data_IF_576612162928
#
_entry.id   IF_576612162928
#
_cell.length_a   1.000
_cell.length_b   1.000
_cell.length_c   1.000
_cell.angle_alpha   90.00
_cell.angle_beta   90.00
_cell.angle_gamma   90.00
#
_symmetry.space_group_name_H-M   'P 1'
#
loop_
_entity.id
_entity.type
_entity.pdbx_description
1 polymer ?
#
# COMPACT_ATOMS: atom_id res chain seq x y z
N UNK A 1 -2.74 34.74 52.02
CA UNK A 1 -3.02 35.71 50.37
C UNK A 1 -3.06 34.28 49.16
N UNK A 2 -4.60 33.57 49.11
CA UNK A 2 -4.33 32.80 47.91
C UNK A 2 -4.20 33.75 46.57
N UNK A 3 -3.79 33.56 46.00
CA UNK A 3 -3.57 34.41 44.65
C UNK A 3 -4.46 33.60 43.95
N UNK A 4 -5.79 34.05 43.81
CA UNK A 4 -6.97 33.54 42.44
C UNK A 4 -5.93 33.37 41.43
N UNK A 5 -5.20 32.35 40.72
CA UNK A 5 -4.71 32.31 39.62
C UNK A 5 -5.78 31.80 38.23
N UNK A 6 -6.38 33.06 37.91
CA UNK A 6 -7.47 32.67 36.47
C UNK A 6 -6.32 31.73 35.51
N UNK A 7 -7.04 30.34 35.49
CA UNK A 7 -6.34 29.75 34.64
C UNK A 7 -6.87 30.39 33.18
N UNK A 8 -5.66 30.16 32.40
CA UNK A 8 -5.44 30.88 30.89
C UNK A 8 -6.50 29.84 29.82
N UNK A 9 -7.25 30.32 30.05
CA UNK A 9 -8.23 29.38 29.29
C UNK A 9 -7.91 29.31 27.35
N UNK A 10 -6.68 30.02 27.23
CA UNK A 10 -6.53 29.68 26.07
C UNK A 10 -5.11 28.62 25.64
N UNK A 11 -4.52 28.41 26.96
CA UNK A 11 -3.14 27.78 26.81
C UNK A 11 -3.15 26.37 25.82
N UNK A 12 -4.46 25.65 25.89
CA UNK A 12 -4.96 24.33 25.13
C UNK A 12 -4.80 24.71 24.02
N UNK A 13 -5.73 25.54 23.28
CA UNK A 13 -5.66 26.01 21.93
C UNK A 13 -4.69 26.46 21.22
N UNK A 14 -3.72 27.28 21.80
CA UNK A 14 -2.13 27.33 21.37
C UNK A 14 -1.41 26.41 21.37
N UNK A 15 -1.44 25.85 22.07
CA UNK A 15 -1.07 23.98 22.28
C UNK A 15 -1.16 22.93 21.16
N UNK A 16 -2.35 22.44 20.81
CA UNK A 16 -3.19 22.14 19.73
C UNK A 16 -2.42 22.75 18.24
N UNK A 17 -2.76 23.95 18.56
CA UNK A 17 -2.12 24.38 17.28
C UNK A 17 -0.73 24.51 16.54
N UNK A 18 0.35 24.69 18.00
CA UNK A 18 1.45 24.09 17.55
C UNK A 18 1.94 22.85 17.64
N UNK A 19 1.21 22.04 17.81
CA UNK A 19 1.55 20.68 17.70
C UNK A 19 1.24 20.56 16.26
N UNK A 20 -0.31 20.55 15.91
CA UNK A 20 -0.67 20.17 14.66
C UNK A 20 0.61 20.86 13.78
N UNK A 21 1.28 22.13 13.57
CA UNK A 21 2.37 22.61 12.80
C UNK A 21 3.14 21.98 12.84
N UNK A 22 3.84 21.35 14.23
CA UNK A 22 4.98 20.32 14.05
C UNK A 22 4.83 19.19 13.62
N UNK A 23 3.52 18.47 13.39
CA UNK A 23 3.16 17.19 12.77
C UNK A 23 3.00 17.42 11.46
N UNK A 24 2.36 18.88 11.21
CA UNK A 24 2.39 18.64 9.71
C UNK A 24 4.11 19.00 8.70
N UNK A 25 4.92 20.20 9.70
CA UNK A 25 6.40 20.37 9.21
C UNK A 25 7.13 19.01 9.02
N UNK A 26 6.87 18.33 10.09
CA UNK A 26 7.56 16.31 10.32
C UNK A 26 6.68 15.63 9.06
N UNK A 27 5.37 15.77 8.62
CA UNK A 27 5.15 15.30 7.61
C UNK A 27 5.89 15.41 6.13
N UNK A 28 5.96 17.02 5.84
CA UNK A 28 6.69 17.48 4.73
C UNK A 28 7.94 17.19 4.65
N UNK A 29 9.34 17.11 5.59
CA UNK A 29 10.02 16.86 6.12
C UNK A 29 10.34 15.54 5.90
N UNK A 30 9.48 14.16 5.96
CA UNK A 30 9.65 12.84 5.39
C UNK A 30 9.28 12.73 4.45
N UNK A 31 8.30 13.57 3.66
CA UNK A 31 8.14 13.62 2.05
C UNK A 31 8.97 14.14 1.52
N UNK A 32 9.85 15.30 1.76
CA UNK A 32 10.94 16.07 0.77
C UNK A 32 11.86 15.20 1.02
N UNK A 33 12.68 14.63 2.16
CA UNK A 33 13.87 14.04 2.48
C UNK A 33 13.92 12.23 2.44
N UNK A 34 15.12 12.01 1.17
CA UNK A 34 15.61 10.59 1.01
C UNK A 34 16.42 10.17 1.80
N UNK A 35 16.70 11.11 3.19
CA UNK A 35 17.95 10.41 4.61
C UNK A 35 17.49 10.49 5.65
N UNK A 36 17.17 8.93 6.01
CA UNK A 36 16.91 8.96 7.74
C UNK A 36 17.60 9.73 8.80
N UNK A 37 18.37 10.13 8.31
CA UNK A 37 19.88 11.05 9.36
C UNK A 37 19.16 12.30 9.29
N UNK A 38 18.49 13.04 8.11
CA UNK A 38 17.88 13.96 8.48
C UNK A 38 16.36 14.48 8.90
N UNK A 39 15.89 13.38 8.80
CA UNK A 39 14.46 12.79 9.32
C UNK A 39 14.63 12.42 10.88
N UNK A 40 15.26 11.60 11.02
CA UNK A 40 15.87 11.83 12.34
C UNK A 40 16.01 13.00 13.24
N UNK A 41 17.44 14.58 12.45
CA UNK A 41 17.14 15.14 13.56
C UNK A 41 15.71 16.27 13.28
N UNK A 42 14.79 16.16 12.34
CA UNK A 42 13.79 16.56 12.64
C UNK A 42 12.79 15.99 13.42
N UNK A 43 12.55 15.01 13.89
CA UNK A 43 12.17 14.00 15.14
C UNK A 43 12.79 14.68 16.06
N UNK A 44 14.38 14.90 16.19
CA UNK A 44 14.68 15.54 17.60
C UNK A 44 13.96 17.25 18.43
N UNK A 45 13.82 17.51 17.06
CA UNK A 45 13.57 18.83 17.02
C UNK A 45 12.18 18.74 17.57
N UNK A 46 11.30 17.96 17.34
CA UNK A 46 9.93 17.75 18.02
C UNK A 46 9.61 17.47 19.43
N UNK A 47 11.16 17.28 19.98
CA UNK A 47 11.27 17.18 21.75
C UNK A 47 10.95 18.34 22.27
N UNK A 48 11.52 19.67 21.50
CA UNK A 48 11.17 20.88 22.22
C UNK A 48 9.61 21.18 22.48
N UNK A 49 9.00 20.44 22.11
CA UNK A 49 7.39 21.22 22.17
C UNK A 49 7.22 20.66 23.91
N UNK A 50 6.71 21.62 24.37
CA UNK A 50 6.25 21.66 26.08
C UNK A 50 5.39 20.39 26.15
N UNK A 51 5.94 19.91 26.87
CA UNK A 51 4.73 18.50 27.37
C UNK A 51 3.34 18.68 28.25
N UNK A 52 2.22 17.66 28.02
CA UNK A 52 2.28 16.62 27.39
C UNK A 52 2.01 16.85 26.07
N UNK A 53 2.51 16.20 25.16
CA UNK A 53 2.30 15.84 23.55
C UNK A 53 1.34 15.60 23.06
N UNK A 54 0.63 15.04 23.77
CA UNK A 54 -1.19 14.57 23.31
C UNK A 54 -1.98 16.00 23.49
N UNK A 55 -2.55 15.18 22.36
CA UNK A 55 -3.84 16.56 21.75
C UNK A 55 -4.73 16.93 23.41
N UNK A 56 -5.10 17.84 23.68
CA UNK A 56 -5.93 17.91 25.17
C UNK A 56 -7.04 18.20 25.11
N UNK A 57 -7.62 16.82 25.53
CA UNK A 57 -9.30 16.30 24.63
C UNK A 57 -9.98 16.80 25.85
N UNK A 58 -10.23 18.37 25.53
CA UNK A 58 -10.73 19.21 25.86
C UNK A 58 -12.17 19.68 24.65
N UNK A 59 -11.30 19.35 23.58
CA UNK A 59 -12.24 19.93 22.49
C UNK A 59 -12.93 18.59 22.28
N UNK A 60 -12.56 17.34 22.37
CA UNK A 60 -13.99 16.28 21.83
C UNK A 60 -14.56 16.31 23.12
N UNK A 61 -14.57 16.73 24.28
CA UNK A 61 -15.74 16.29 24.81
C UNK A 61 -16.53 17.59 25.07
N UNK A 62 -16.00 18.89 24.74
CA UNK A 62 -17.07 20.24 24.44
C UNK A 62 -17.54 19.93 23.09
N UNK A 63 -17.18 19.16 21.94
CA UNK A 63 -18.02 19.24 20.63
C UNK A 63 -19.16 17.99 20.74
N UNK A 64 -19.28 16.95 22.07
CA UNK A 64 -20.27 15.89 22.17
C UNK A 64 -21.29 17.15 22.99
N UNK A 65 -21.14 17.31 24.00
CA UNK A 65 -22.05 18.78 24.84
C UNK A 65 -22.42 19.99 24.24
N UNK A 66 -21.99 20.16 23.17
CA UNK A 66 -22.39 21.31 21.52
C UNK A 66 -23.51 19.80 21.14
N UNK A 67 -22.67 19.14 20.36
CA UNK A 67 -24.05 18.38 19.54
C UNK A 67 -25.71 17.60 20.18
N UNK A 68 -24.66 17.69 21.32
CA UNK A 68 -25.76 16.82 22.34
C UNK A 68 -26.63 18.22 22.54
N UNK A 69 -26.32 19.72 22.69
CA UNK A 69 -27.31 21.01 23.03
C UNK A 69 -28.29 21.15 21.49
N UNK A 70 -27.38 21.07 20.39
CA UNK A 70 -28.18 21.17 19.12
C UNK A 70 -29.15 20.40 18.63
N UNK A 71 -28.88 18.86 19.25
CA UNK A 71 -29.98 17.81 18.64
C UNK A 71 -31.24 18.26 19.79
N UNK A 72 -31.15 18.90 20.91
CA UNK A 72 -31.89 18.92 22.12
C UNK A 72 -32.91 19.94 21.48
N UNK A 73 -31.92 21.38 20.99
CA UNK A 73 -32.72 22.29 19.99
C UNK A 73 -33.70 22.30 18.72
N UNK A 74 -33.19 21.33 18.00
CA UNK A 74 -34.08 20.79 17.09
C UNK A 74 -35.14 19.75 17.17
N UNK A 75 -34.98 19.09 18.42
CA UNK A 75 -35.87 18.06 18.74
C UNK A 75 -36.90 19.14 19.08
N UNK A 76 -36.55 19.87 20.16
CA UNK A 76 -37.70 20.97 20.57
C UNK A 76 -38.43 21.89 19.77
N UNK A 77 -38.14 22.30 18.82
CA UNK A 77 -38.27 22.84 17.36
C UNK A 77 -39.37 22.30 16.73
N UNK A 78 -39.39 20.80 16.44
CA UNK A 78 -39.56 19.91 15.54
C UNK A 78 -41.02 19.66 16.11
N UNK A 79 -40.65 19.44 17.69
CA UNK A 79 -41.80 19.11 18.50
C UNK A 79 -42.96 20.16 18.44
N UNK A 80 -42.64 21.51 18.61
CA UNK A 80 -43.36 22.84 18.54
C UNK A 80 -44.42 22.94 17.43
N UNK A 81 -43.19 22.59 16.11
CA UNK A 81 -43.80 22.92 15.07
C UNK A 81 -45.13 21.78 14.78
N UNK A 82 -44.51 20.25 14.98
CA UNK A 82 -45.81 19.28 15.15
C UNK A 82 -47.10 19.65 16.03
N UNK A 83 -46.80 20.25 17.23
CA UNK A 83 -47.54 20.22 18.07
C UNK A 83 -48.79 21.67 17.43
N UNK A 84 -48.22 22.64 16.48
CA UNK A 84 -48.82 23.61 16.11
C UNK A 84 -49.55 23.21 14.92
N UNK A 85 -49.13 22.63 13.70
CA UNK A 85 -49.67 21.79 12.89
C UNK A 85 -51.00 20.60 13.24
N UNK A 86 -50.67 20.20 14.81
CA UNK A 86 -51.93 19.41 15.33
C UNK A 86 -53.15 19.97 15.76
N UNK A 87 -52.82 21.47 15.71
CA UNK A 87 -54.09 21.84 16.74
C UNK A 87 -55.18 22.89 15.89
N UNK A 88 -55.28 23.54 14.49
CA UNK A 88 -55.83 24.38 14.60
C UNK A 88 -56.06 24.19 12.64
N UNK A 89 -57.19 25.07 12.25
CA UNK A 89 -57.47 25.00 10.43
C UNK A 89 -56.57 26.36 10.60
N UNK A 90 -55.50 26.20 10.08
CA UNK A 90 -54.91 27.48 9.29
C UNK A 90 -55.18 27.93 8.32
N UNK A 91 -55.43 29.18 8.54
CA UNK A 91 -55.71 30.51 7.52
C UNK A 91 -54.44 30.27 6.25
N UNK A 92 -55.06 30.22 5.08
CA UNK A 92 -53.72 30.74 4.12
C UNK A 92 -52.63 31.48 4.00
N UNK A 93 -52.65 32.65 4.84
CA UNK A 93 -51.58 33.61 5.07
C UNK A 93 -50.68 32.89 6.29
N UNK A 94 -51.51 32.00 7.55
CA UNK A 94 -50.34 31.43 8.15
C UNK A 94 -49.63 30.04 7.78
N UNK A 95 -50.08 29.53 6.38
CA UNK A 95 -48.95 28.73 5.71
C UNK A 95 -47.88 29.08 5.35
N UNK A 96 -47.98 30.12 4.72
CA UNK A 96 -46.77 31.01 4.00
C UNK A 96 -46.01 31.50 4.95
N UNK A 97 -46.57 31.97 5.81
CA UNK A 97 -45.40 32.39 7.38
C UNK A 97 -44.55 31.01 7.51
N UNK A 98 -45.40 29.99 8.07
CA UNK A 98 -44.56 28.63 8.32
C UNK A 98 -43.99 27.92 7.49
N UNK A 99 -43.84 28.17 6.34
CA UNK A 99 -43.05 27.89 5.11
C UNK A 99 -41.93 28.55 5.26
N UNK A 100 -41.76 29.55 4.98
CA UNK A 100 -40.87 30.67 5.00
C UNK A 100 -40.28 30.98 6.16
N UNK A 101 -40.46 30.47 7.64
CA UNK A 101 -39.58 30.38 8.45
C UNK A 101 -39.09 28.82 8.48
N UNK A 102 -39.71 27.78 8.14
CA UNK A 102 -39.20 26.58 7.77
C UNK A 102 -37.81 26.32 6.50
N UNK A 103 -37.63 27.50 5.61
CA UNK A 103 -36.54 27.41 4.44
C UNK A 103 -35.49 28.60 5.98
N UNK A 104 -36.02 29.46 6.38
CA UNK A 104 -35.13 30.12 7.31
C UNK A 104 -34.39 29.11 8.39
N UNK A 105 -35.21 28.46 8.79
CA UNK A 105 -34.45 27.30 9.87
C UNK A 105 -33.74 26.05 8.69
N UNK A 106 -33.62 25.57 7.54
CA UNK A 106 -33.31 25.00 7.00
C UNK A 106 -32.05 25.22 6.45
N UNK A 107 -32.00 26.89 5.99
CA UNK A 107 -30.71 27.45 5.51
C UNK A 107 -29.95 27.42 6.85
N UNK A 108 -30.25 27.75 8.39
CA UNK A 108 -29.63 27.95 9.15
C UNK A 108 -28.56 26.23 9.43
N UNK A 109 -29.48 25.60 9.52
CA UNK A 109 -28.95 23.96 9.50
C UNK A 109 -28.01 23.94 8.23
N UNK A 110 -28.03 24.08 7.03
CA UNK A 110 -27.33 24.04 6.06
C UNK A 110 -25.64 24.64 6.59
N UNK A 111 -26.23 26.04 6.94
CA UNK A 111 -24.80 26.77 7.09
C UNK A 111 -24.00 26.53 8.03
N UNK A 112 -24.69 25.78 9.56
CA UNK A 112 -24.46 25.29 10.70
C UNK A 112 -23.27 23.74 10.09
N UNK A 113 -24.33 22.95 9.19
CA UNK A 113 -24.07 22.02 9.39
C UNK A 113 -22.27 22.12 8.16
N UNK A 114 -22.54 22.99 7.26
CA UNK A 114 -21.56 23.38 5.89
C UNK A 114 -19.83 23.68 7.19
N UNK A 115 -19.86 24.52 8.23
CA UNK A 115 -19.08 25.59 9.17
C UNK A 115 -18.79 23.90 10.12
N UNK A 116 -19.76 23.32 10.34
CA UNK A 116 -19.45 21.90 11.65
C UNK A 116 -18.49 20.76 10.66
N UNK A 117 -19.24 20.85 9.24
CA UNK A 117 -18.48 20.04 8.38
C UNK A 117 -16.73 20.19 8.31
N UNK A 118 -16.54 21.98 7.70
CA UNK A 118 -15.12 22.47 7.90
C UNK A 118 -14.67 22.07 9.47
N UNK A 119 -15.27 22.01 9.93
CA UNK A 119 -14.28 22.00 11.72
C UNK A 119 -14.28 20.65 12.03
N UNK A 120 -14.91 19.56 10.84
CA UNK A 120 -14.89 18.25 11.52
C UNK A 120 -13.72 17.61 10.52
N UNK A 121 -13.41 18.32 9.14
CA UNK A 121 -12.56 18.14 8.37
C UNK A 121 -11.11 18.54 8.81
N UNK A 122 -11.25 18.88 9.60
CA UNK A 122 -9.34 19.60 10.77
C UNK A 122 -9.73 18.30 12.03
N UNK A 123 -9.85 17.35 11.51
CA UNK A 123 -9.60 15.94 12.05
C UNK A 123 -8.14 15.66 12.95
N UNK A 124 -8.10 16.36 14.01
CA UNK A 124 -6.38 16.00 14.68
C UNK A 124 -5.29 15.23 14.12
N UNK A 125 -4.39 15.58 13.51
CA UNK A 125 -3.58 14.20 12.80
C UNK A 125 -3.64 13.33 14.28
N UNK A 126 -3.44 12.64 13.97
CA UNK A 126 -3.40 11.89 14.91
C UNK A 126 -1.41 11.44 15.39
N UNK A 127 -0.79 11.29 16.32
CA UNK A 127 0.60 11.51 16.49
C UNK A 127 0.93 10.21 15.84
N UNK A 128 0.12 8.68 16.37
CA UNK A 128 0.25 7.64 15.63
C UNK A 128 0.50 7.37 14.40
N UNK A 129 -0.42 7.72 13.53
CA UNK A 129 -0.37 7.71 12.28
C UNK A 129 0.71 8.75 11.49
N UNK A 130 0.94 9.53 12.03
CA UNK A 130 2.32 10.72 11.62
C UNK A 130 3.59 9.45 11.86
N UNK A 131 3.66 8.77 13.37
CA UNK A 131 4.58 7.83 13.66
C UNK A 131 4.72 6.89 12.57
N UNK A 132 3.72 6.35 11.71
CA UNK A 132 4.10 5.25 11.08
C UNK A 132 3.93 5.65 10.18
N UNK A 133 3.23 7.03 9.38
CA UNK A 133 3.90 7.24 8.49
C UNK A 133 5.53 7.80 8.05
N UNK A 134 5.87 8.45 9.36
CA UNK A 134 7.18 8.59 9.15
C UNK A 134 8.53 7.50 8.84
N UNK A 135 7.84 6.30 9.80
CA UNK A 135 8.54 5.11 9.77
C UNK A 135 8.59 4.18 8.39
N UNK A 136 7.21 4.75 7.68
CA UNK A 136 7.06 3.89 6.58
C UNK A 136 7.79 4.74 5.14
N UNK A 137 8.06 5.62 5.22
CA UNK A 137 9.06 6.83 4.60
C UNK A 137 10.60 6.35 4.82
N UNK A 138 10.66 5.95 6.37
CA UNK A 138 12.32 5.60 6.79
C UNK A 138 12.59 4.16 5.97
N UNK A 139 11.55 3.57 6.05
CA UNK A 139 11.76 2.00 5.53
C UNK A 139 11.90 2.12 4.20
N UNK A 140 11.38 3.32 2.89
CA UNK A 140 11.54 3.56 1.59
C UNK A 140 13.20 3.80 1.42
N UNK A 141 12.90 4.79 2.42
CA UNK A 141 14.51 5.48 2.19
C UNK A 141 15.88 4.80 2.74
N UNK A 142 15.78 3.67 3.63
CA UNK A 142 16.75 3.23 3.76
C UNK A 142 16.64 1.90 2.64
N UNK A 143 15.99 1.63 1.74
CA UNK A 143 16.24 0.69 0.58
C UNK A 143 16.01 1.39 -0.61
N UNK A 144 16.48 2.99 -0.34
CA UNK A 144 16.61 3.56 -1.49
C UNK A 144 15.44 4.00 -2.85
N UNK A 145 14.50 3.53 -2.25
CA UNK A 145 12.73 3.65 -2.73
C UNK A 145 12.30 4.94 -2.79
N UNK A 146 12.06 5.46 -3.69
CA UNK A 146 11.27 6.85 -4.29
C UNK A 146 9.89 6.52 -4.38
N UNK A 147 9.00 7.30 -3.49
CA UNK A 147 7.76 6.92 -2.99
C UNK A 147 7.22 7.59 -4.52
N UNK A 148 6.12 6.66 -5.38
CA UNK A 148 5.55 7.78 -6.13
C UNK A 148 3.80 7.86 -5.96
N UNK A 149 3.49 9.09 -6.63
CA UNK A 149 2.12 8.95 -6.81
C UNK A 149 1.07 8.07 -7.66
N UNK A 150 -0.23 7.95 -6.99
CA UNK A 150 -0.74 7.55 -7.63
C UNK A 150 -2.71 7.54 -7.11
N UNK A 151 -3.26 7.10 -7.98
CA UNK A 151 -4.65 6.46 -7.01
C UNK A 151 -4.75 5.00 -6.97
N UNK A 152 -4.90 4.58 -5.58
CA UNK A 152 -5.07 3.35 -5.54
C UNK A 152 -5.55 2.39 -5.82
N UNK A 153 -6.81 3.10 -6.17
CA UNK A 153 -7.94 1.87 -6.90
C UNK A 153 -7.62 1.85 -8.23
N UNK A 154 -7.78 3.20 -9.38
CA UNK A 154 -7.63 2.78 -10.65
C UNK A 154 -6.22 2.38 -11.06
N UNK A 155 -5.04 2.40 -10.14
CA UNK A 155 -3.59 1.88 -10.77
C UNK A 155 -3.96 0.19 -9.99
N UNK A 156 -4.29 -0.46 -9.04
CA UNK A 156 -4.74 -1.50 -8.92
C UNK A 156 -5.13 -2.30 -10.01
N UNK A 157 -6.48 -1.36 -10.85
CA UNK A 157 -7.18 -2.02 -11.83
C UNK A 157 -6.21 -1.81 -13.29
N UNK A 158 -5.45 -0.87 -13.26
CA UNK A 158 -4.38 -1.39 -14.07
C UNK A 158 -3.69 -2.00 -14.46
N UNK A 159 -2.98 -2.71 -13.46
CA UNK A 159 -1.88 -3.84 -13.01
C UNK A 159 -2.54 -5.14 -12.93
N UNK A 160 -3.84 -5.46 -12.58
CA UNK A 160 -4.92 -6.35 -12.90
C UNK A 160 -5.05 -5.79 -14.28
N UNK A 161 -4.68 -5.67 -15.55
CA UNK A 161 -5.00 -6.05 -16.62
C UNK A 161 -3.93 -6.42 -16.85
N UNK A 162 -2.71 -6.31 -16.41
CA UNK A 162 -0.95 -6.26 -17.16
C UNK A 162 -0.79 -7.93 -16.25
N UNK A 163 -1.21 -7.91 -15.46
CA UNK A 163 -0.73 -9.08 -14.09
C UNK A 163 -1.67 -9.99 -13.53
N UNK A 164 -1.64 -11.18 -13.55
CA UNK A 164 -2.76 -12.10 -12.71
C UNK A 164 -2.25 -12.11 -11.21
N UNK A 165 -1.18 -11.99 -11.07
CA UNK A 165 -1.28 -11.52 -9.46
C UNK A 165 -1.94 -10.21 -8.98
N UNK A 166 -2.44 -10.14 -9.39
CA UNK A 166 -3.42 -8.63 -9.15
C UNK A 166 -4.96 -8.57 -9.42
N UNK A 167 -5.08 -10.20 -10.32
CA UNK A 167 -6.24 -10.43 -10.23
C UNK A 167 -7.10 -11.30 -9.13
N UNK A 168 -6.36 -10.94 -8.19
CA UNK A 168 -6.83 -12.04 -6.34
C UNK A 168 -7.75 -11.65 -6.11
N UNK A 169 -8.55 -12.23 -5.56
CA UNK A 169 -9.59 -11.54 -4.32
C UNK A 169 -10.88 -11.11 -5.06
N UNK A 170 -11.53 -10.53 -4.56
CA UNK A 170 -12.81 -9.54 -4.90
C UNK A 170 -12.49 -8.30 -5.45
N UNK A 171 -13.48 -7.80 -6.31
CA UNK A 171 -12.33 -6.92 -8.00
C UNK A 171 -12.73 -5.39 -6.58
N UNK A 172 -13.94 -5.44 -6.35
CA UNK A 172 -14.31 -3.89 -5.44
C UNK A 172 -13.36 -4.26 -4.37
N UNK A 173 -12.57 -4.75 -4.15
CA UNK A 173 -11.66 -4.61 -2.83
C UNK A 173 -10.49 -4.12 -2.74
N UNK A 174 -9.91 -4.24 -4.28
CA UNK A 174 -8.68 -4.02 -4.66
C UNK A 174 -7.91 -2.63 -4.81
N UNK A 175 -6.64 -2.01 -3.95
CA UNK A 175 -6.48 -1.46 -3.66
C UNK A 175 -4.60 -1.71 -3.54
N UNK A 176 -4.08 -0.62 -4.31
CA UNK A 176 -2.72 -0.43 -4.22
C UNK A 176 -2.20 0.10 -2.87
N UNK A 177 -1.72 -0.44 -2.03
CA UNK A 177 -1.00 0.49 -1.18
C UNK A 177 0.35 1.49 -0.70
N UNK A 178 1.36 0.84 -0.82
CA UNK A 178 2.32 1.47 -1.19
C UNK A 178 2.85 1.21 -2.67
N UNK A 179 3.22 1.83 -3.40
CA UNK A 179 4.35 2.02 -4.62
C UNK A 179 5.42 2.86 -4.77
N UNK A 180 6.37 2.37 -4.89
CA UNK A 180 7.64 2.86 -4.94
C UNK A 180 9.58 2.67 -5.52
N UNK A 181 9.66 3.38 -6.87
CA UNK A 181 10.89 3.03 -7.62
C UNK A 181 11.66 2.86 -6.66
N UNK A 182 12.29 2.09 -7.36
CA UNK A 182 13.99 1.81 -6.96
C UNK A 182 15.09 2.13 -8.10
N UNK A 183 15.99 1.68 -7.81
CA UNK A 183 16.98 1.32 -8.62
C UNK A 183 18.28 0.29 -8.28
N UNK A 184 18.27 -0.46 -8.80
CA UNK A 184 19.53 -1.81 -8.88
C UNK A 184 20.28 -1.64 -9.44
N UNK A 185 21.68 -1.57 -8.99
CA UNK A 185 23.20 -1.71 -9.44
C UNK A 185 23.79 -3.00 -9.10
N UNK A 186 23.73 -3.89 -10.17
CA UNK A 186 24.47 -4.83 -10.33
C UNK A 186 26.07 -5.17 -10.90
N UNK A 187 26.67 -6.17 -10.80
CA UNK A 187 27.90 -6.39 -11.16
C UNK A 187 27.66 -5.66 -13.18
N UNK A 188 26.44 -7.07 -13.73
CA UNK A 188 26.60 -7.47 -14.85
C UNK A 188 25.26 -6.08 -15.12
N UNK A 189 24.09 -6.34 -14.55
CA UNK A 189 22.89 -5.63 -15.12
C UNK A 189 22.59 -4.63 -14.14
N UNK A 190 21.90 -3.60 -14.58
CA UNK A 190 21.89 -2.42 -14.10
C UNK A 190 20.26 -2.73 -14.76
N UNK A 191 19.14 -2.37 -13.72
CA UNK A 191 18.02 -2.05 -13.74
C UNK A 191 16.99 -1.13 -12.76
N UNK A 192 15.79 -0.83 -13.29
CA UNK A 192 14.72 0.18 -12.17
C UNK A 192 13.38 -1.04 -12.18
N UNK A 193 13.21 -0.59 -10.78
CA UNK A 193 11.75 -1.78 -10.41
C UNK A 193 11.54 -0.94 -9.56
N UNK A 194 9.52 -1.16 -9.43
CA UNK A 194 8.37 -1.01 -8.92
C UNK A 194 8.42 -1.59 -7.50
N UNK A 195 8.79 -1.36 -6.53
CA UNK A 195 7.86 -1.82 -5.44
C UNK A 195 6.42 -1.91 -5.02
N UNK A 196 5.40 -2.91 -4.87
CA UNK A 196 4.25 -2.74 -4.56
C UNK A 196 3.85 -3.06 -2.97
N UNK A 197 2.81 -2.66 -2.52
CA UNK A 197 1.70 -3.76 -1.56
C UNK A 197 1.00 -3.60 -2.46
N UNK A 198 -0.14 -4.67 -2.67
CA UNK A 198 -1.10 -4.77 -2.81
C UNK A 198 -2.71 -5.43 -2.18
N UNK A 199 -3.48 -4.40 -1.59
CA UNK A 199 -4.45 -4.83 -0.80
C UNK A 199 -5.34 -5.73 -1.34
N UNK A 200 -6.34 -6.59 -1.14
CA UNK A 200 -7.24 -6.90 -1.61
C UNK A 200 -8.47 -7.83 -0.36
N UNK A 201 -9.48 -7.84 -0.80
CA UNK A 201 -10.50 -8.79 0.04
C UNK A 201 -10.70 -10.45 -0.21
N UNK A 202 -11.00 -11.13 0.41
CA UNK A 202 -11.54 -12.65 -0.33
C UNK A 202 -12.79 -12.85 0.64
N UNK A 203 -14.16 -13.13 -0.62
CA UNK A 203 -15.47 -13.10 0.11
C UNK A 203 -15.85 -14.62 -0.08
N UNK A 204 -15.83 -15.97 1.31
CA UNK A 204 -16.20 -16.97 1.65
C UNK A 204 -17.41 -17.02 2.10
N UNK A 205 -18.31 -17.33 1.44
CA UNK A 205 -19.46 -17.31 1.96
C UNK A 205 -20.05 -15.40 3.11
N UNK A 206 -20.13 -15.84 3.93
CA UNK A 206 -20.43 -14.24 4.75
C UNK A 206 -19.03 -14.19 5.60
N UNK A 207 -17.79 -14.49 5.06
CA UNK A 207 -16.81 -14.56 5.84
C UNK A 207 -16.12 -13.39 4.94
N UNK A 208 -15.06 -12.18 5.32
CA UNK A 208 -14.57 -11.07 4.77
C UNK A 208 -13.18 -10.95 5.36
N UNK A 209 -12.09 -11.78 4.41
CA UNK A 209 -10.66 -12.08 5.28
C UNK A 209 -10.06 -10.66 3.97
N UNK A 210 -9.51 -9.91 4.87
CA UNK A 210 -8.16 -8.88 4.57
C UNK A 210 -7.10 -9.41 3.91
N UNK A 211 -6.15 -9.44 3.00
CA UNK A 211 -5.41 -9.87 2.53
C UNK A 211 -4.66 -9.04 1.94
N UNK A 212 -3.47 -9.37 1.70
CA UNK A 212 -1.83 -8.24 1.26
C UNK A 212 -0.99 -9.06 0.86
N UNK A 213 -0.89 -8.44 -0.12
CA UNK A 213 0.56 -9.06 -1.04
C UNK A 213 1.92 -7.99 -0.88
N UNK A 214 2.90 -7.93 -1.69
CA UNK A 214 3.70 -7.45 -2.01
C UNK A 214 5.07 -8.05 -2.63
N UNK A 215 5.42 -7.00 -3.10
CA UNK A 215 6.29 -7.38 -4.79
C UNK A 215 7.19 -6.36 -5.50
N UNK A 216 7.93 -7.00 -6.20
CA UNK A 216 8.23 -5.57 -6.90
C UNK A 216 7.92 -6.46 -8.35
N UNK A 217 8.05 -5.36 -9.41
CA UNK A 217 7.71 -5.13 -10.65
C UNK A 217 8.97 -4.75 -11.70
N UNK A 218 9.15 -5.37 -12.79
CA UNK A 218 10.26 -4.39 -13.64
C UNK A 218 10.18 -5.34 -14.65
N UNK A 219 10.95 -4.55 -15.70
CA UNK A 219 10.61 -5.11 -17.02
C UNK A 219 12.25 -6.26 -17.07
N UNK A 220 12.15 -7.06 -17.58
CA UNK A 220 12.83 -8.54 -17.69
C UNK A 220 12.48 -9.18 -19.78
N UNK A 221 13.41 -8.53 -20.21
CA UNK A 221 13.61 -8.94 -21.89
C UNK A 221 13.51 -10.22 -22.21
N UNK A 222 14.21 -11.38 -21.21
CA UNK A 222 14.23 -12.34 -21.36
C UNK A 222 13.62 -13.93 -21.43
N UNK A 223 12.30 -13.53 -21.58
CA UNK A 223 11.07 -14.14 -20.71
C UNK A 223 9.96 -13.49 -20.61
N UNK A 224 8.98 -13.88 -21.13
CA UNK A 224 7.72 -13.70 -21.41
C UNK A 224 6.46 -15.00 -21.64
N UNK A 225 5.28 -15.13 -20.93
CA UNK A 225 4.43 -15.66 -20.68
C UNK A 225 4.83 -16.86 -20.32
N UNK A 226 5.14 -16.59 -19.17
CA UNK A 226 5.52 -18.02 -17.63
C UNK A 226 4.75 -17.47 -16.67
N UNK A 227 3.72 -17.95 -15.95
CA UNK A 227 3.82 -17.82 -14.63
C UNK A 227 3.71 -19.12 -13.61
N UNK A 228 4.44 -18.71 -12.83
CA UNK A 228 5.13 -19.74 -11.49
C UNK A 228 3.97 -19.28 -9.84
N UNK A 229 3.99 -20.29 -9.43
CA UNK A 229 3.25 -20.36 -8.47
C UNK A 229 3.01 -21.53 -7.22
N UNK A 230 2.86 -21.28 -6.22
CA UNK A 230 3.52 -22.33 -5.29
C UNK A 230 2.66 -23.96 -5.75
N UNK A 231 3.44 -24.83 -5.62
CA UNK A 231 2.35 -25.87 -6.05
C UNK A 231 2.48 -26.59 -4.51
N UNK A 232 2.85 -26.88 -3.46
CA UNK A 232 3.11 -27.24 -2.39
C UNK A 232 1.99 -27.25 -1.84
N UNK A 233 0.88 -27.58 -1.05
CA UNK A 233 -0.16 -27.94 -0.84
C UNK A 233 -0.28 -27.42 0.81
N UNK A 234 0.95 -27.66 1.29
CA UNK A 234 1.36 -27.46 2.80
C UNK A 234 1.48 -25.76 3.09
N UNK A 235 2.28 -25.52 2.46
CA UNK A 235 2.09 -24.10 2.42
C UNK A 235 0.99 -23.26 2.01
N UNK A 236 0.25 -23.59 0.93
CA UNK A 236 -1.31 -23.48 0.68
C UNK A 236 -1.97 -23.97 1.95
N UNK A 237 -2.50 -24.36 2.42
CA UNK A 237 -2.52 -25.40 3.26
C UNK A 237 -2.63 -24.68 5.00
N UNK A 238 -1.16 -24.48 5.70
CA UNK A 238 -0.79 -23.45 6.19
C UNK A 238 -1.43 -22.18 6.24
N UNK A 239 -1.31 -21.36 4.88
CA UNK A 239 -1.82 -20.35 5.19
C UNK A 239 -3.53 -20.42 5.08
N UNK A 240 -3.96 -21.30 4.32
CA UNK A 240 -5.48 -21.15 4.76
C UNK A 240 -6.17 -21.24 5.92
N UNK A 241 -4.92 -22.34 6.81
CA UNK A 241 -5.53 -22.32 8.22
C UNK A 241 -5.20 -21.30 9.22
N UNK A 242 -4.50 -20.63 8.81
CA UNK A 242 -3.53 -19.44 9.22
C UNK A 242 -4.71 -18.07 9.34
N UNK A 243 -5.56 -17.88 8.42
CA UNK A 243 -6.23 -17.16 7.59
C UNK A 243 -7.82 -17.37 7.76
N UNK A 244 -8.75 -18.79 8.04
CA UNK A 244 -9.44 -19.58 8.39
C UNK A 244 -9.92 -19.77 7.29
N UNK A 245 -9.75 -19.69 6.24
CA UNK A 245 -9.85 -19.63 4.54
C UNK A 245 -10.73 -21.70 4.57
N UNK A 246 -11.84 -21.32 3.66
CA UNK A 246 -12.84 -22.67 3.76
C UNK A 246 -12.39 -22.97 2.27
N UNK A 247 -11.57 -22.57 1.45
CA UNK A 247 -12.01 -22.91 0.08
C UNK A 247 -10.48 -23.00 -0.82
N UNK A 248 -10.13 -23.62 -2.08
CA UNK A 248 -8.83 -23.41 -2.42
C UNK A 248 -9.35 -22.47 -3.97
N UNK A 249 -10.25 -21.81 -3.95
CA UNK A 249 -10.68 -20.47 -4.82
C UNK A 249 -9.07 -19.56 -4.71
N UNK A 250 -8.37 -19.41 -4.21
CA UNK A 250 -7.30 -18.16 -4.14
C UNK A 250 -6.55 -18.50 -5.52
N UNK A 251 -6.78 -19.14 -6.07
CA UNK A 251 -5.81 -19.60 -7.29
C UNK A 251 -6.54 -19.79 -8.92
N UNK A 252 -5.99 -19.11 -9.71
CA UNK A 252 -6.37 -19.17 -11.05
C UNK A 252 -6.48 -20.55 -11.51
N UNK A 253 -7.62 -20.42 -12.60
CA UNK A 253 -8.49 -22.06 -12.87
C UNK A 253 -7.29 -22.48 -13.49
N UNK A 254 -6.87 -23.41 -13.81
CA UNK A 254 -5.77 -24.86 -14.90
C UNK A 254 -6.24 -25.19 -16.05
N UNK A 255 -6.11 -23.60 -17.16
CA UNK A 255 -6.12 -23.06 -18.12
C UNK A 255 -4.70 -22.88 -18.86
N UNK A 256 -3.78 -23.05 -18.66
CA UNK A 256 -2.50 -22.99 -18.92
C UNK A 256 -1.42 -24.40 -18.73
N UNK A 257 -1.12 -25.18 -19.95
CA UNK A 257 0.39 -26.30 -19.71
C UNK A 257 0.99 -25.71 -18.89
N UNK A 258 0.82 -27.08 -18.20
CA UNK A 258 1.99 -27.41 -17.18
C UNK A 258 3.57 -27.54 -17.67
N UNK A 259 4.39 -26.83 -17.47
CA UNK A 259 5.54 -27.33 -18.13
C UNK A 259 6.02 -28.03 -16.27
N UNK A 260 7.25 -28.93 -16.43
CA UNK A 260 7.63 -29.58 -15.54
C UNK A 260 9.45 -29.78 -15.99
N UNK A 261 10.03 -29.39 -14.69
CA UNK A 261 11.81 -29.31 -14.93
C UNK A 261 12.00 -30.60 -14.54
N UNK A 262 13.36 -31.02 -14.97
CA UNK A 262 13.90 -32.10 -14.17
C UNK A 262 14.30 -32.18 -13.29
N UNK A 263 14.19 -31.13 -11.99
CA UNK A 263 14.30 -31.02 -11.09
C UNK A 263 12.59 -31.66 -10.11
N UNK A 264 13.08 -32.54 -9.31
CA UNK A 264 12.06 -32.84 -8.51
C UNK A 264 11.33 -32.07 -7.55
N UNK A 265 12.60 -31.66 -6.47
CA UNK A 265 12.23 -30.71 -5.51
C UNK A 265 11.81 -29.26 -5.99
N UNK A 266 12.03 -29.02 -7.41
CA UNK A 266 11.55 -27.56 -7.75
C UNK A 266 10.15 -28.27 -8.21
N UNK A 267 9.35 -29.07 -8.83
CA UNK A 267 8.44 -28.93 -9.21
C UNK A 267 7.65 -29.86 -7.92
N UNK A 268 8.00 -29.87 -6.81
CA UNK A 268 7.31 -30.31 -5.67
C UNK A 268 6.57 -28.66 -4.90
N UNK A 269 7.75 -27.97 -4.96
CA UNK A 269 7.43 -26.45 -4.19
C UNK A 269 6.50 -25.79 -5.81
N UNK A 270 6.91 -25.82 -6.26
CA UNK A 270 6.64 -24.48 -7.75
C UNK A 270 5.96 -25.65 -8.76
N UNK A 271 5.09 -24.96 -9.51
CA UNK A 271 4.12 -25.13 -10.52
C UNK A 271 4.46 -24.08 -11.74
N UNK A 272 5.15 -24.34 -12.58
CA UNK A 272 5.27 -23.03 -14.16
C UNK A 272 4.14 -23.93 -14.86
N UNK A 273 3.12 -22.57 -15.56
CA UNK A 273 2.53 -22.24 -16.25
C UNK A 273 3.08 -21.41 -17.21
N UNK A 274 3.00 -22.15 -19.15
CA UNK A 274 3.87 -21.47 -19.60
C UNK A 274 2.85 -21.79 -20.82
N UNK A 275 2.45 -20.79 -21.91
CA UNK A 275 2.16 -20.92 -22.89
C UNK A 275 2.78 -21.65 -24.09
N UNK A 276 4.19 -21.66 -23.93
CA UNK A 276 5.03 -22.10 -25.16
C UNK A 276 5.75 -22.77 -23.70
N UNK A 277 5.73 -24.56 -23.59
CA UNK A 277 6.68 -25.41 -23.25
C UNK A 277 8.25 -25.66 -23.44
N UNK A 278 8.29 -25.47 -24.91
CA UNK A 278 9.48 -25.21 -25.46
C UNK A 278 10.32 -23.59 -25.16
N UNK A 279 9.82 -22.86 -25.06
CA UNK A 279 10.23 -21.80 -24.31
C UNK A 279 10.87 -21.55 -22.88
N UNK A 280 9.81 -22.32 -22.12
CA UNK A 280 10.22 -22.45 -20.51
C UNK A 280 11.45 -23.39 -20.56
N UNK A 281 11.47 -24.49 -21.22
CA UNK A 281 12.64 -25.11 -21.23
C UNK A 281 13.96 -24.83 -21.62
N UNK A 282 13.91 -23.89 -22.27
CA UNK A 282 15.08 -23.25 -22.66
C UNK A 282 15.28 -22.16 -21.72
N UNK A 283 14.38 -21.72 -21.31
CA UNK A 283 14.76 -20.30 -19.99
C UNK A 283 15.11 -21.02 -18.95
N UNK A 284 14.49 -22.43 -18.30
CA UNK A 284 14.67 -22.68 -17.02
C UNK A 284 15.94 -23.57 -16.54
N UNK A 285 17.01 -22.96 -17.18
CA UNK A 285 18.68 -23.71 -16.83
C UNK A 285 18.73 -24.32 -15.33
N UNK A 286 18.92 -24.51 -14.94
CA UNK A 286 20.23 -25.37 -13.97
C UNK A 286 20.25 -24.17 -12.60
N UNK A 287 20.86 -22.93 -13.04
CA UNK A 287 21.02 -22.16 -11.97
C UNK A 287 19.89 -21.07 -12.32
N UNK A 288 19.33 -21.15 -13.09
CA UNK A 288 17.47 -20.11 -12.75
C UNK A 288 16.55 -21.27 -12.13
N UNK A 289 16.75 -22.51 -12.14
CA UNK A 289 16.17 -23.16 -11.31
C UNK A 289 16.29 -22.90 -9.57
N UNK A 290 17.32 -23.04 -9.70
CA UNK A 290 18.14 -22.99 -8.20
C UNK A 290 18.11 -21.51 -7.45
N UNK A 291 17.88 -20.17 -8.66
CA UNK A 291 17.58 -19.04 -8.21
C UNK A 291 16.01 -19.41 -7.70
N UNK A 292 15.65 -19.48 -8.11
CA UNK A 292 13.95 -19.26 -8.21
C UNK A 292 13.87 -20.69 -6.20
N UNK A 293 14.30 -21.42 -6.42
CA UNK A 293 14.12 -22.19 -5.20
C UNK A 293 14.44 -21.50 -4.26
N UNK A 294 15.60 -20.63 -3.91
CA UNK A 294 16.40 -20.09 -3.21
C UNK A 294 15.24 -18.96 -2.77
N UNK A 295 15.05 -18.28 -3.43
CA UNK A 295 13.48 -17.24 -3.66
C UNK A 295 12.30 -17.46 -3.18
N UNK A 296 11.69 -19.18 -3.20
CA UNK A 296 10.55 -19.39 -3.09
C UNK A 296 10.83 -19.83 -1.26
N UNK A 297 12.07 -20.43 -0.79
CA UNK A 297 12.23 -20.73 0.39
C UNK A 297 12.59 -19.48 1.58
N UNK A 298 12.76 -18.13 0.72
CA UNK A 298 12.76 -17.06 1.50
C UNK A 298 10.82 -16.30 1.74
N UNK A 299 10.66 -16.64 0.64
CA UNK A 299 9.50 -15.63 0.11
C UNK A 299 8.02 -16.47 0.63
N UNK A 300 7.21 -16.28 1.09
CA UNK A 300 6.07 -16.84 1.80
C UNK A 300 4.79 -17.01 0.63
N UNK A 301 4.59 -18.22 0.31
CA UNK A 301 3.73 -18.20 -1.35
C UNK A 301 4.01 -17.31 -2.41
N UNK A 302 5.36 -16.95 -3.18
CA UNK A 302 5.65 -16.28 -3.89
C UNK A 302 5.05 -16.88 -5.17
N UNK A 303 4.24 -15.92 -6.08
CA UNK A 303 4.04 -15.88 -6.95
C UNK A 303 5.08 -15.31 -7.95
N UNK A 304 5.57 -15.38 -9.55
CA UNK A 304 6.31 -15.18 -10.24
C UNK A 304 5.34 -15.12 -11.44
N UNK A 305 5.73 -13.86 -12.24
CA UNK A 305 4.60 -13.79 -13.50
C UNK A 305 5.54 -13.04 -14.30
N UNK A 306 5.88 -13.64 -15.72
CA UNK A 306 6.72 -13.12 -16.79
C UNK A 306 5.41 -12.65 -17.83
N UNK A 307 5.47 -11.77 -18.22
CA UNK A 307 4.37 -10.85 -18.87
C UNK A 307 4.43 -11.18 -20.51
N UNK A 308 3.53 -11.61 -21.50
CA UNK A 308 3.73 -11.10 -22.69
C UNK A 308 4.48 -9.73 -23.36
N UNK A 309 4.52 -8.71 -22.82
CA UNK A 309 5.25 -7.56 -22.93
C UNK A 309 6.81 -7.12 -22.24
N UNK A 310 7.42 -8.46 -21.81
CA UNK A 310 8.72 -8.66 -20.87
C UNK A 310 8.84 -7.90 -19.56
N UNK A 311 7.78 -7.90 -19.19
CA UNK A 311 7.63 -7.44 -17.56
C UNK A 311 7.51 -8.82 -16.93
N UNK A 312 8.38 -8.62 -15.73
CA UNK A 312 8.89 -9.57 -14.68
C UNK A 312 7.57 -8.97 -13.00
N UNK A 313 6.73 -9.63 -13.03
CA UNK A 313 6.36 -9.51 -11.19
C UNK A 313 6.61 -10.50 -10.24
N UNK A 314 6.85 -10.16 -9.10
CA UNK A 314 7.48 -11.39 -7.83
C UNK A 314 7.01 -11.15 -7.05
N UNK A 315 5.62 -11.71 -6.34
CA UNK A 315 5.39 -11.14 -5.26
C UNK A 315 4.61 -11.97 -4.13
N UNK A 316 4.83 -11.59 -3.45
CA UNK A 316 4.47 -12.94 -1.56
C UNK A 316 3.36 -12.48 -1.03
N UNK A 317 2.83 -13.42 -0.32
CA UNK A 317 1.73 -13.31 0.86
C UNK A 317 2.36 -12.51 2.25
N UNK A 318 3.83 -12.39 2.42
CA UNK A 318 3.90 -11.75 3.42
C UNK A 318 3.76 -9.69 3.79
N UNK A 319 3.56 -9.74 5.18
CA UNK A 319 3.25 -8.56 5.07
C UNK A 319 4.02 -7.12 4.73
N UNK A 320 4.98 -7.31 3.57
CA UNK A 320 5.79 -6.17 3.17
C UNK A 320 6.97 -6.88 3.11
N UNK A 321 7.76 -6.68 1.63
CA UNK A 321 9.40 -7.16 1.97
C UNK A 321 10.22 -5.97 2.77
N UNK A 322 9.95 -4.97 2.96
CA UNK A 322 10.27 -3.94 4.14
C UNK A 322 9.81 -3.99 4.91
N UNK A 323 8.61 -4.60 5.31
CA UNK A 323 8.30 -4.30 6.97
C UNK A 323 8.65 -4.80 8.27
N UNK A 324 9.80 -4.24 8.81
CA UNK A 324 9.53 -4.13 10.56
C UNK A 324 8.90 -3.62 11.79
N UNK A 325 8.54 -3.72 12.26
CA UNK A 325 7.56 -3.48 13.46
C UNK A 325 8.08 -2.18 14.02
N UNK A 326 7.56 -1.12 13.61
CA UNK A 326 8.18 0.24 14.68
C UNK A 326 8.05 -0.32 16.24
N UNK A 327 9.04 0.18 16.82
CA UNK A 327 9.09 0.42 18.40
C UNK A 327 8.78 1.46 18.91
N UNK A 328 9.03 2.21 18.43
CA UNK A 328 8.99 4.00 19.42
C UNK A 328 7.72 4.66 18.11
N UNK A 329 7.38 5.19 18.98
CA UNK A 329 6.79 6.73 18.24
C UNK A 329 7.35 7.87 18.29
N UNK A 330 6.39 9.21 18.09
CA UNK A 330 6.54 10.56 18.43
C UNK A 330 5.94 11.15 19.86
N UNK A 331 5.03 10.11 20.89
CA UNK A 331 5.56 10.01 21.93
C UNK A 331 6.89 10.15 22.50
N UNK A 332 7.69 9.18 22.41
CA UNK A 332 9.19 8.84 22.72
C UNK A 332 10.13 9.62 21.62
N UNK A 333 10.00 10.54 21.23
CA UNK A 333 10.79 11.32 20.18
C UNK A 333 12.18 10.98 19.78
N UNK A 334 13.11 11.21 21.21
CA UNK A 334 14.44 10.34 21.41
C UNK A 334 15.05 9.31 20.63
N UNK A 335 14.06 8.04 21.43
CA UNK A 335 13.96 6.69 21.16
C UNK A 335 13.70 6.36 19.62
N UNK A 336 12.73 7.28 19.30
CA UNK A 336 12.22 7.09 17.78
C UNK A 336 13.38 7.25 16.78
N UNK A 337 13.73 8.66 17.12
CA UNK A 337 14.46 9.50 16.03
C UNK A 337 15.78 8.10 15.85
N UNK A 338 16.55 7.39 17.21
CA UNK A 338 17.72 6.62 17.13
C UNK A 338 16.67 5.46 15.89
N UNK A 339 15.57 5.24 16.72
CA UNK A 339 15.13 3.79 15.21
C UNK A 339 15.65 4.61 14.03
N UNK A 340 15.06 5.21 13.49
CA UNK A 340 14.47 5.95 12.26
C UNK A 340 16.67 6.26 11.69
N UNK A 341 17.07 6.43 12.58
CA UNK A 341 18.80 6.94 12.12
C UNK A 341 19.57 5.31 11.61
N UNK A 342 19.09 4.31 12.89
CA UNK A 342 19.67 2.90 12.76
C UNK A 342 18.76 2.10 11.40
N UNK A 343 18.02 2.38 11.03
CA UNK A 343 17.42 1.41 9.95
C UNK A 343 18.35 1.64 8.48
N UNK A 344 18.86 -0.06 8.65
CA UNK A 344 19.62 -0.22 7.44
C UNK A 344 18.71 -0.61 6.65
N UNK A 345 17.71 -1.20 6.21
CA UNK A 345 17.19 -1.54 5.01
C UNK A 345 16.69 -2.92 5.76
N UNK A 346 16.23 -3.77 4.67
CA UNK A 346 15.87 -4.97 4.93
C UNK A 346 16.46 -5.36 3.61
N UNK A 347 16.90 -6.86 4.17
CA UNK A 347 18.25 -7.87 3.79
C UNK A 347 17.47 -8.91 2.42
N UNK A 348 15.48 -9.06 3.08
CA UNK A 348 14.86 -9.46 1.56
C UNK A 348 14.66 -9.00 0.24
N UNK A 349 14.35 -7.62 0.24
CA UNK A 349 14.54 -7.13 -1.23
C UNK A 349 15.59 -7.04 -1.71
N UNK A 350 17.01 -6.71 -0.74
CA UNK A 350 18.33 -7.00 -1.68
C UNK A 350 18.59 -8.08 -2.21
N UNK A 351 18.16 -9.28 -1.78
CA UNK A 351 18.26 -11.30 -1.73
C UNK A 351 17.37 -10.79 -2.89
N UNK A 352 15.74 -10.24 -2.94
CA UNK A 352 15.21 -10.56 -3.74
C UNK A 352 16.22 -9.98 -5.43
N UNK A 353 16.29 -8.50 -5.22
CA UNK A 353 17.06 -7.83 -6.57
C UNK A 353 18.41 -8.94 -7.17
N UNK A 354 18.75 -9.20 -5.85
CA UNK A 354 20.53 -10.02 -6.40
C UNK A 354 19.99 -11.04 -7.29
N UNK A 355 18.65 -12.08 -6.64
CA UNK A 355 17.74 -12.92 -7.42
C UNK A 355 17.28 -12.96 -8.56
N UNK A 356 16.97 -11.42 -8.65
CA UNK A 356 17.25 -11.14 -10.47
C UNK A 356 17.63 -10.87 -10.88
N UNK A 357 19.22 -10.08 -10.48
CA UNK A 357 20.41 -10.20 -11.32
C UNK A 357 20.49 -11.01 -12.05
N UNK A 358 20.79 -11.87 -10.77
CA UNK A 358 21.19 -13.59 -11.22
C UNK A 358 20.44 -14.09 -12.53
N UNK A 359 18.90 -14.05 -12.49
CA UNK A 359 17.71 -14.53 -13.43
C UNK A 359 18.93 -13.67 -14.91
N UNK A 360 18.17 -12.67 -14.57
CA UNK A 360 19.06 -11.62 -15.78
C UNK A 360 20.11 -12.37 -16.36
N UNK A 361 21.50 -12.19 -15.68
CA UNK A 361 23.03 -12.91 -16.01
C UNK A 361 23.04 -14.58 -16.54
N UNK A 362 22.09 -15.16 -16.27
CA UNK A 362 22.01 -16.52 -16.77
C UNK A 362 20.83 -16.62 -17.91
N UNK A 363 19.99 -15.67 -18.10
CA UNK A 363 18.81 -15.23 -19.41
C UNK A 363 19.91 -15.25 -20.36
N UNK A 364 20.25 -13.96 -20.29
CA UNK A 364 20.89 -13.48 -21.19
C UNK A 364 21.77 -13.88 -22.18
N UNK A 365 22.98 -14.86 -21.84
CA UNK A 365 23.87 -15.97 -21.82
C UNK A 365 22.73 -17.18 -22.96
N UNK A 366 22.03 -17.44 -22.61
CA UNK A 366 21.09 -18.30 -22.92
C UNK A 366 20.77 -18.98 -24.54
N UNK A 367 20.45 -18.22 -25.31
CA UNK A 367 20.06 -18.12 -26.79
C UNK A 367 20.39 -16.92 -28.07
N UNK A 368 20.73 -15.95 -27.97
CA UNK A 368 20.42 -15.20 -28.73
C UNK A 368 22.80 -14.94 -29.32
N UNK A 369 23.14 -15.98 -29.68
CA UNK A 369 23.47 -15.61 -30.46
C UNK A 369 22.74 -15.59 -32.04
N UNK A 370 22.59 -14.52 -32.34
CA UNK A 370 21.59 -14.70 -33.61
C UNK A 370 22.69 -15.46 -34.71
N UNK A 371 22.20 -16.26 -35.47
CA UNK A 371 22.98 -16.75 -36.55
C UNK A 371 23.09 -15.56 -37.50
N UNK A 372 24.52 -15.40 -37.65
CA UNK A 372 25.09 -14.11 -38.42
C UNK A 372 24.06 -13.98 -40.14
N UNK A 373 22.69 -13.89 -40.44
CA UNK A 373 22.24 -13.77 -41.30
C UNK A 373 23.03 -13.53 -42.82
N UNK A 374 23.66 -12.29 -42.32
CA UNK A 374 24.24 -11.40 -43.14
C UNK A 374 25.83 -12.51 -43.79
N UNK A 375 26.56 -13.14 -42.69
CA UNK A 375 27.87 -14.06 -42.94
C UNK A 375 27.57 -15.64 -43.89
N UNK A 376 25.80 -15.89 -43.79
CA UNK A 376 25.46 -16.58 -44.64
C UNK A 376 24.83 -16.83 -46.00
N UNK A 377 24.35 -15.41 -46.28
CA UNK A 377 24.34 -14.53 -47.37
C UNK A 377 25.36 -14.47 -48.03
N UNK A 378 26.45 -14.30 -47.66
CA UNK A 378 27.57 -13.91 -48.37
C UNK A 378 28.61 -14.94 -49.11
N UNK A 379 28.32 -16.46 -48.19
CA UNK A 379 28.75 -17.53 -48.63
C UNK A 379 28.01 -17.96 -49.91
N UNK A 380 26.67 -17.80 -50.11
CA UNK A 380 25.72 -18.12 -50.78
C UNK A 380 26.02 -17.76 -52.11
N UNK A 381 26.46 -16.29 -52.31
CA UNK A 381 26.60 -15.55 -53.40
C UNK A 381 27.86 -15.92 -54.30
N UNK A 382 28.99 -16.23 -53.19
CA UNK A 382 30.58 -16.43 -53.68
C UNK A 382 30.54 -18.02 -54.06
N UNK A 383 29.39 -19.05 -53.49
CA UNK A 383 29.65 -20.32 -54.36
C UNK A 383 28.57 -20.42 -55.40
N UNK A 384 28.23 -19.48 -56.12
CA UNK A 384 26.69 -19.47 -57.07
C UNK A 384 27.44 -19.67 -58.50
N UNK A 385 28.52 -19.24 -58.90
CA UNK A 385 29.39 -18.75 -60.48
C UNK A 385 30.39 -19.86 -60.73
N UNK A 386 29.24 -21.18 -60.60
CA UNK A 386 29.76 -21.93 -61.84
C UNK A 386 29.15 -22.88 -62.35
#
# INVERSE_FOLDING_TARGET
MARNRKKNTNEPKQHNKRLSKALGGLITLAESTTSNKVLAKGIVLFEELPKPVDYIGYIQKAWQKLLLGITRVVLSILASFFSMVFVEKYTDLQIYIILFLGILFLFLLLKTSSFLIKKFTEVPISIEAVSDFIYGCSELNANNLKPQEFDATSHAQHLAKKYKSFRKGDTQGRRTGTFARGHHQGAEHSFDFDYFTFHYYEIIGDHVTSMFRTGILLKFPFAQDFFLEPSNSRKRAAHIARHGLKTNRLWPRKTEPSWKSPSISFNEQIAVRAKNSMAAAKFFSPSILKAIEDLDSMLTLMDMEFTSNYDLCISCSDGGLLKKARRYSLKHPYAFSLEIAADTGNPTIQQILKAVHTLMKYSDNNFDQKPDLTAAFETEIQTGER
#
